data_IF_492577335492
#
_entry.id   IF_492577335492
#
_cell.length_a   1.000
_cell.length_b   1.000
_cell.length_c   1.000
_cell.angle_alpha   90.00
_cell.angle_beta   90.00
_cell.angle_gamma   90.00
#
_symmetry.space_group_name_H-M   'P 1'
#
loop_
_entity.id
_entity.type
_entity.pdbx_description
1 polymer ?
#
# COMPACT_ATOMS: atom_id res chain seq x y z
N UNK A 1 -7.83 -23.26 5.77
CA UNK A 1 -6.68 -22.31 5.26
C UNK A 1 -5.65 -22.97 4.36
N UNK A 2 -5.84 -23.32 2.90
CA UNK A 2 -4.34 -24.02 2.22
C UNK A 2 -3.16 -23.55 2.24
N UNK A 3 -1.78 -24.24 2.32
CA UNK A 3 -0.85 -23.74 2.29
C UNK A 3 -0.18 -24.76 1.56
N UNK A 4 1.39 -23.95 1.02
CA UNK A 4 2.29 -25.58 -0.39
C UNK A 4 3.22 -24.51 0.07
N UNK A 5 4.47 -25.64 -0.25
CA UNK A 5 5.84 -25.03 0.09
C UNK A 5 6.34 -25.58 -1.90
N UNK A 6 6.29 -24.68 -2.64
CA UNK A 6 6.53 -24.64 -3.81
C UNK A 6 7.65 -23.77 -5.00
N UNK A 7 8.09 -23.51 -6.10
CA UNK A 7 8.57 -23.12 -7.28
C UNK A 7 8.15 -22.44 -8.03
N UNK A 8 6.87 -21.87 -7.79
CA UNK A 8 6.11 -21.51 -8.51
C UNK A 8 4.89 -21.43 -8.36
N UNK A 9 4.18 -20.13 -8.61
CA UNK A 9 2.59 -20.01 -8.51
C UNK A 9 1.61 -21.00 -9.08
N UNK A 10 2.30 -21.26 -10.44
CA UNK A 10 1.56 -22.54 -11.08
C UNK A 10 1.27 -23.90 -10.18
N UNK A 11 2.87 -24.22 -9.76
CA UNK A 11 2.95 -25.62 -9.05
C UNK A 11 1.51 -25.34 -7.74
N UNK A 12 2.16 -24.24 -7.16
CA UNK A 12 1.13 -24.26 -5.98
C UNK A 12 -0.50 -23.90 -6.02
N UNK A 13 -1.24 -23.78 -7.42
CA UNK A 13 -2.20 -23.98 -7.96
C UNK A 13 -2.38 -25.58 -7.79
N UNK A 14 -2.03 -26.31 -8.38
CA UNK A 14 -1.76 -27.57 -8.57
C UNK A 14 -2.26 -28.39 -7.49
N UNK A 15 -0.76 -28.27 -6.30
CA UNK A 15 -1.12 -28.58 -4.83
C UNK A 15 -2.28 -28.18 -4.36
N UNK A 16 -2.91 -27.27 -4.35
CA UNK A 16 -4.00 -26.17 -3.62
C UNK A 16 -5.13 -27.01 -4.36
N UNK A 17 -5.13 -27.18 -5.67
CA UNK A 17 -6.22 -28.67 -6.71
C UNK A 17 -6.30 -29.57 -5.60
N UNK A 18 -5.26 -30.45 -5.61
CA UNK A 18 -5.04 -31.97 -4.90
C UNK A 18 -5.69 -31.71 -3.63
N UNK A 19 -5.60 -30.67 -2.75
CA UNK A 19 -6.18 -30.61 -1.34
C UNK A 19 -7.37 -29.94 -1.56
N UNK A 20 -8.00 -29.00 -2.31
CA UNK A 20 -9.14 -28.24 -2.12
C UNK A 20 -10.65 -29.55 -1.93
N UNK A 21 -11.58 -29.07 -1.66
CA UNK A 21 -12.93 -29.85 -1.76
C UNK A 21 -13.16 -29.40 -3.46
N UNK A 22 -12.77 -28.21 -4.41
CA UNK A 22 -13.39 -27.91 -5.58
C UNK A 22 -12.02 -27.14 -6.33
N UNK A 23 -12.17 -27.06 -6.87
CA UNK A 23 -11.51 -26.36 -8.24
C UNK A 23 -11.18 -24.92 -7.85
N UNK A 24 -9.60 -24.74 -7.82
CA UNK A 24 -9.62 -22.87 -6.86
C UNK A 24 -9.83 -22.33 -8.69
N UNK A 25 -10.27 -21.33 -9.25
CA UNK A 25 -10.47 -20.32 -9.66
C UNK A 25 -10.40 -18.78 -9.37
N UNK A 26 -8.98 -19.16 -9.94
CA UNK A 26 -7.92 -17.98 -9.84
C UNK A 26 -8.79 -16.10 -10.50
N UNK A 27 -9.53 -16.51 -11.15
CA UNK A 27 -11.02 -15.33 -11.54
C UNK A 27 -11.10 -14.68 -10.14
N UNK A 28 -11.22 -15.04 -9.12
CA UNK A 28 -11.59 -14.55 -7.85
C UNK A 28 -10.50 -14.13 -6.71
N UNK A 29 -9.36 -14.20 -7.37
CA UNK A 29 -8.45 -13.26 -6.52
C UNK A 29 -8.51 -12.40 -6.45
N UNK A 30 -8.39 -11.75 -5.24
CA UNK A 30 -8.57 -9.85 -5.20
C UNK A 30 -7.61 -9.21 -4.54
N UNK A 31 -6.59 -10.23 -3.61
CA UNK A 31 -5.36 -9.28 -2.80
C UNK A 31 -4.06 -10.41 -3.05
N UNK A 32 -3.10 -10.01 -3.05
CA UNK A 32 -2.05 -10.72 -3.33
C UNK A 32 -1.29 -9.78 -2.10
N UNK A 33 -0.46 -10.80 -1.03
CA UNK A 33 -0.21 -10.38 -0.01
C UNK A 33 1.56 -11.05 -0.17
N UNK A 34 2.49 -10.06 -0.29
CA UNK A 34 3.92 -10.40 -0.13
C UNK A 34 4.61 -10.20 0.82
N UNK A 35 5.67 -10.79 1.48
CA UNK A 35 6.30 -10.62 2.77
C UNK A 35 7.23 -9.60 2.37
N UNK A 36 7.80 -8.73 2.87
CA UNK A 36 8.66 -7.51 3.31
C UNK A 36 10.27 -8.04 2.59
N UNK A 37 10.58 -8.87 3.46
CA UNK A 37 11.63 -9.80 3.58
C UNK A 37 11.67 -10.45 1.61
N UNK A 38 10.60 -10.87 1.18
CA UNK A 38 10.95 -11.57 0.22
C UNK A 38 10.60 -10.13 -1.11
N UNK A 39 10.05 -9.41 -1.14
CA UNK A 39 10.12 -7.89 -1.45
C UNK A 39 11.69 -7.45 -1.74
N UNK A 40 12.80 -7.89 -0.72
CA UNK A 40 13.68 -7.11 -1.02
C UNK A 40 14.86 -7.98 -1.55
N UNK A 41 14.93 -9.24 -2.26
CA UNK A 41 15.07 -9.67 -2.80
C UNK A 41 14.67 -9.78 -4.64
N UNK A 42 15.65 -9.47 -5.38
CA UNK A 42 15.62 -9.53 -6.79
C UNK A 42 15.33 -10.74 -7.18
N UNK A 43 14.31 -10.94 -8.38
CA UNK A 43 13.64 -11.82 -9.12
C UNK A 43 11.71 -11.99 -8.77
N UNK A 44 11.55 -11.39 -7.99
CA UNK A 44 10.22 -11.26 -7.14
C UNK A 44 8.52 -10.86 -8.50
N UNK A 45 9.76 -10.42 -9.12
CA UNK A 45 8.06 -9.46 -10.77
C UNK A 45 8.60 -10.53 -12.01
N UNK A 46 9.85 -11.72 -11.47
CA UNK A 46 9.73 -13.09 -12.41
C UNK A 46 8.76 -14.02 -12.09
N UNK A 47 8.25 -14.23 -10.77
CA UNK A 47 7.70 -14.86 -10.36
C UNK A 47 6.09 -14.63 -10.80
N UNK A 48 5.77 -12.92 -10.51
CA UNK A 48 4.51 -12.32 -10.59
C UNK A 48 3.95 -12.07 -12.38
N UNK A 49 5.02 -12.33 -13.33
CA UNK A 49 5.08 -12.66 -14.96
C UNK A 49 4.07 -14.16 -15.47
N UNK A 50 4.05 -15.07 -14.31
CA UNK A 50 3.26 -16.44 -15.04
C UNK A 50 1.65 -15.45 -14.46
N UNK A 51 1.20 -14.91 -13.73
CA UNK A 51 0.22 -14.21 -12.45
C UNK A 51 -0.14 -13.02 -14.02
N UNK A 52 0.58 -12.24 -14.40
CA UNK A 52 0.50 -11.77 -15.65
C UNK A 52 -0.08 -11.95 -17.06
N UNK A 53 0.32 -13.02 -17.00
CA UNK A 53 0.45 -13.51 -18.43
C UNK A 53 -1.21 -14.53 -18.46
N UNK A 54 -1.73 -14.57 -17.38
CA UNK A 54 -2.74 -15.90 -17.26
C UNK A 54 -4.21 -14.48 -17.88
N UNK A 55 -5.11 -14.76 -18.70
CA UNK A 55 -6.37 -14.31 -18.82
C UNK A 55 -7.07 -14.08 -18.07
N UNK A 56 -7.44 -15.44 -17.48
CA UNK A 56 -8.56 -15.86 -16.09
C UNK A 56 -8.36 -14.81 -14.71
N UNK A 57 -6.64 -14.33 -14.73
CA UNK A 57 -6.32 -13.69 -13.74
C UNK A 57 -7.28 -12.16 -14.05
N UNK A 58 -7.80 -11.78 -12.74
CA UNK A 58 -7.91 -9.91 -12.42
C UNK A 58 -7.24 -9.11 -12.92
N UNK A 59 -6.74 -8.34 -13.87
CA UNK A 59 -6.11 -7.23 -13.56
C UNK A 59 -6.28 -6.23 -12.45
N UNK A 60 -7.32 -6.32 -12.02
CA UNK A 60 -7.92 -5.34 -10.56
C UNK A 60 -6.85 -6.40 -9.03
N UNK A 61 -6.06 -7.20 -9.10
CA UNK A 61 -5.66 -7.90 -7.99
C UNK A 61 -4.75 -6.92 -7.31
N UNK A 62 -5.02 -6.64 -6.06
CA UNK A 62 -4.60 -5.55 -5.13
C UNK A 62 -3.40 -5.97 -4.85
N UNK A 63 -2.11 -5.24 -4.55
CA UNK A 63 -0.55 -5.92 -4.29
C UNK A 63 -0.17 -4.96 -3.19
N UNK A 64 -0.03 -5.55 -2.18
CA UNK A 64 0.54 -5.60 -0.43
C UNK A 64 1.80 -5.90 -0.23
N UNK A 65 2.22 -4.82 0.49
CA UNK A 65 3.26 -5.32 0.92
C UNK A 65 3.29 -5.69 2.66
N UNK A 66 3.55 -6.86 3.22
CA UNK A 66 3.29 -7.47 4.68
C UNK A 66 4.98 -7.25 5.31
N UNK A 67 4.73 -5.82 6.21
CA UNK A 67 5.55 -6.24 7.46
C UNK A 67 5.77 -6.88 8.21
N UNK A 68 6.76 -8.40 8.40
CA UNK A 68 6.51 -9.40 8.93
C UNK A 68 6.40 -10.56 7.98
N UNK A 69 5.74 -11.90 8.91
CA UNK A 69 5.56 -12.83 7.90
C UNK A 69 3.98 -12.88 7.57
N UNK A 70 3.96 -13.12 6.51
CA UNK A 70 2.78 -13.26 5.51
C UNK A 70 1.70 -14.14 6.55
N UNK A 71 2.06 -15.49 7.29
CA UNK A 71 1.25 -15.98 7.64
C UNK A 71 0.65 -15.35 9.08
N UNK A 72 1.59 -14.76 9.47
CA UNK A 72 0.89 -13.89 10.53
C UNK A 72 -0.56 -13.37 10.68
N UNK A 73 -0.25 -12.63 9.18
CA UNK A 73 -2.27 -12.14 8.83
C UNK A 73 -2.78 -13.64 8.42
N UNK A 74 -2.06 -14.08 7.58
CA UNK A 74 -3.08 -15.41 7.50
C UNK A 74 -3.25 -16.41 8.25
N UNK A 75 -2.93 -16.63 9.04
CA UNK A 75 -3.20 -17.57 10.26
C UNK A 75 -4.00 -16.45 11.70
N UNK A 76 -3.75 -15.45 10.96
CA UNK A 76 -5.06 -14.67 12.27
C UNK A 76 -6.66 -14.86 12.13
N UNK A 77 -7.02 -15.21 13.73
CA UNK A 77 -8.39 -15.05 13.72
C UNK A 77 -8.63 -13.96 15.04
N UNK A 78 -9.52 -13.65 14.34
CA UNK A 78 -9.97 -12.07 14.62
C UNK A 78 -11.96 -12.56 15.68
N UNK A 79 -12.01 -12.24 16.18
CA UNK A 79 -12.93 -13.03 17.07
C UNK A 79 -14.36 -11.66 16.83
N UNK A 80 -13.90 -10.51 16.81
CA UNK A 80 -14.57 -9.55 16.78
C UNK A 80 -14.56 -9.19 15.34
N UNK A 81 -13.90 -9.72 13.84
CA UNK A 81 -13.72 -9.04 12.66
C UNK A 81 -14.68 -9.87 11.83
N UNK A 82 -15.12 -9.41 10.75
CA UNK A 82 -15.67 -10.53 9.50
C UNK A 82 -14.52 -11.14 8.63
N UNK A 83 -14.70 -12.48 8.18
CA UNK A 83 -13.85 -13.39 7.45
C UNK A 83 -12.19 -12.45 7.20
N UNK A 84 -11.56 -13.12 7.10
CA UNK A 84 -10.44 -12.53 6.77
C UNK A 84 -10.24 -11.97 5.24
N UNK A 85 -10.71 -12.47 4.26
CA UNK A 85 -10.50 -11.70 2.61
C UNK A 85 -11.69 -10.86 2.83
N UNK A 86 -12.41 -10.62 3.28
CA UNK A 86 -13.50 -9.51 3.56
C UNK A 86 -12.93 -8.60 4.56
N UNK A 87 -12.40 -8.74 5.79
CA UNK A 87 -11.53 -7.87 6.46
C UNK A 87 -10.37 -6.83 5.57
N UNK A 88 -9.41 -7.81 4.97
CA UNK A 88 -8.53 -7.24 3.87
C UNK A 88 -9.27 -5.97 3.07
N UNK A 89 -9.57 -7.28 2.15
CA UNK A 89 -10.69 -6.00 1.13
C UNK A 89 -10.90 -4.83 1.68
N UNK A 90 -12.07 -4.77 2.37
CA UNK A 90 -12.93 -3.49 3.58
C UNK A 90 -11.46 -2.41 4.06
N UNK A 91 -10.24 -3.28 4.42
CA UNK A 91 -9.52 -2.15 5.56
C UNK A 91 -8.52 -1.78 3.89
N UNK A 92 -8.32 -2.15 3.27
CA UNK A 92 -8.20 -1.57 2.03
C UNK A 92 -8.69 -0.26 0.81
N UNK A 93 -9.70 -0.94 1.03
CA UNK A 93 -10.83 -0.11 0.24
C UNK A 93 -11.16 1.50 1.47
N UNK A 94 -11.56 1.23 2.51
CA UNK A 94 -10.96 2.49 3.31
C UNK A 94 -9.77 3.11 3.33
N UNK A 95 -8.87 2.38 3.26
CA UNK A 95 -7.07 3.20 3.01
C UNK A 95 -6.91 3.92 2.20
N UNK A 96 -7.61 3.52 1.11
CA UNK A 96 -7.70 3.89 -0.43
C UNK A 96 -8.80 4.86 -0.30
N UNK A 97 -9.70 5.08 0.17
CA UNK A 97 -10.89 6.05 0.28
C UNK A 97 -10.25 7.20 0.90
N UNK A 98 -9.17 7.50 2.24
CA UNK A 98 -8.72 8.27 3.01
C UNK A 98 -7.04 8.12 2.62
N UNK A 99 -6.42 8.30 1.50
CA UNK A 99 -5.59 8.25 0.87
C UNK A 99 -4.38 7.98 1.85
N UNK A 100 -4.56 7.26 3.00
CA UNK A 100 -3.85 6.49 4.02
C UNK A 100 -2.77 4.92 2.98
N UNK A 101 -3.29 5.22 2.16
CA UNK A 101 -2.03 4.39 0.93
C UNK A 101 -2.30 4.62 -0.59
N UNK A 102 -1.17 4.08 -1.26
CA UNK A 102 -1.17 3.91 -2.75
C UNK A 102 -1.79 2.71 -3.06
N UNK A 103 -2.98 2.72 -3.37
CA UNK A 103 -3.24 1.40 -3.99
C UNK A 103 -3.30 0.87 -5.12
N UNK A 104 -2.49 0.31 -5.43
CA UNK A 104 -1.73 -0.40 -6.95
C UNK A 104 -2.18 -1.55 -6.97
N UNK A 105 -3.09 -1.74 -8.57
CA UNK A 105 -3.64 -3.05 -8.91
C UNK A 105 -2.34 -3.98 -9.60
N UNK A 106 -2.29 -5.20 -9.44
CA UNK A 106 -1.41 -6.01 -10.67
C UNK A 106 -1.24 -5.17 -12.09
N UNK A 107 -1.88 -5.16 -12.49
CA UNK A 107 -1.98 -4.50 -13.94
C UNK A 107 -1.56 -3.04 -13.33
N UNK A 108 -1.57 -2.08 -12.74
CA UNK A 108 -1.16 -1.15 -12.70
C UNK A 108 0.21 -1.04 -12.40
N UNK A 109 0.62 -1.78 -11.21
CA UNK A 109 1.81 -2.21 -10.85
C UNK A 109 2.74 -2.04 -12.32
N UNK A 110 2.52 -3.98 -13.45
CA UNK A 110 2.75 -3.80 -14.09
C UNK A 110 3.53 -2.85 -15.44
N UNK A 111 2.21 -1.85 -15.32
CA UNK A 111 3.11 -0.55 -16.19
C UNK A 111 3.88 0.46 -15.69
N UNK A 112 3.91 0.35 -14.04
CA UNK A 112 4.54 1.27 -13.56
C UNK A 112 5.75 0.79 -13.41
N UNK A 113 5.85 -0.90 -13.91
CA UNK A 113 7.25 -1.55 -13.96
C UNK A 113 8.16 -0.83 -15.12
N UNK A 114 7.39 -1.21 -16.22
CA UNK A 114 8.64 0.02 -17.65
C UNK A 114 7.86 1.23 -17.75
N UNK A 115 7.47 2.04 -16.95
CA UNK A 115 7.84 3.33 -17.27
C UNK A 115 8.76 4.02 -16.08
N UNK A 116 9.51 4.41 -16.71
CA UNK A 116 10.72 5.67 -16.51
C UNK A 116 10.62 6.49 -15.04
N UNK A 117 9.59 7.17 -15.82
CA UNK A 117 9.05 8.61 -14.77
C UNK A 117 8.18 8.04 -13.86
N UNK A 118 7.97 7.00 -13.32
CA UNK A 118 7.30 6.75 -12.26
C UNK A 118 7.74 5.22 -11.24
N UNK A 119 8.13 5.79 -9.73
CA UNK A 119 8.62 5.06 -8.47
C UNK A 119 7.08 4.30 -9.12
N UNK A 120 7.23 2.63 -9.04
CA UNK A 120 6.11 1.95 -8.44
C UNK A 120 5.79 2.17 -6.83
N UNK A 121 4.82 2.32 -6.11
CA UNK A 121 4.74 1.67 -5.14
C UNK A 121 3.36 1.01 -4.76
N UNK A 122 3.17 0.21 -4.19
CA UNK A 122 2.11 -0.88 -3.25
C UNK A 122 1.64 -0.58 -1.88
N UNK A 123 0.42 -0.89 -1.45
CA UNK A 123 0.24 -0.58 0.09
C UNK A 123 0.46 -1.68 0.69
N UNK A 124 0.94 -1.24 2.47
CA UNK A 124 1.79 -1.66 2.98
C UNK A 124 1.30 -1.81 4.08
N UNK A 125 1.20 -2.93 4.68
CA UNK A 125 0.38 -3.52 6.22
C UNK A 125 1.11 -4.20 6.68
N UNK A 126 0.75 -4.56 8.42
CA UNK A 126 0.87 -5.47 9.62
C UNK A 126 0.22 -6.02 10.14
N UNK A 127 -0.08 -6.99 10.78
CA UNK A 127 -0.31 -7.95 12.03
C UNK A 127 -0.20 -6.39 13.34
N UNK A 128 -1.29 -6.00 14.00
CA UNK A 128 -1.25 -5.94 14.93
C UNK A 128 -2.39 -6.19 16.42
N UNK A 129 -1.90 -5.61 17.28
CA UNK A 129 -2.88 -6.53 18.43
C UNK A 129 -3.88 -7.15 18.19
N UNK A 130 -4.66 -6.23 17.83
CA UNK A 130 -6.28 -6.19 17.71
C UNK A 130 -6.53 -6.19 16.34
N UNK A 131 -6.21 -6.61 15.17
CA UNK A 131 -6.13 -6.70 13.97
C UNK A 131 -5.20 -6.49 13.02
N UNK A 132 -5.68 -5.58 11.56
CA UNK A 132 -4.46 -5.77 10.46
C UNK A 132 -4.73 -3.90 10.69
N UNK A 133 -3.36 -3.77 10.40
CA UNK A 133 -3.14 -1.99 10.18
C UNK A 133 -2.04 -2.04 8.69
N UNK A 134 -2.82 -0.65 8.30
CA UNK A 134 -2.22 -0.53 6.50
C UNK A 134 -1.20 0.79 7.46
N UNK A 135 -0.56 0.74 7.46
CA UNK A 135 0.91 1.68 7.62
C UNK A 135 1.28 3.19 6.45
N UNK A 136 1.23 2.19 5.68
CA UNK A 136 1.41 3.28 4.25
C UNK A 136 1.25 2.40 3.10
N UNK A 137 2.95 3.15 2.16
CA UNK A 137 3.06 2.20 1.29
C UNK A 137 4.43 2.28 0.91
N UNK A 138 4.45 1.13 0.38
CA UNK A 138 6.37 0.86 0.10
C UNK A 138 6.78 1.24 -1.31
N UNK A 139 7.68 1.74 -1.24
CA UNK A 139 7.71 2.28 -2.76
C UNK A 139 9.40 1.26 -2.54
N UNK A 140 9.00 0.50 -4.32
CA UNK A 140 9.88 -0.12 -5.04
C UNK A 140 10.71 0.59 -6.53
N UNK A 141 11.86 -0.20 -6.32
CA UNK A 141 12.94 0.09 -7.45
C UNK A 141 12.26 -0.04 -8.85
N UNK A 142 12.66 0.09 -10.07
CA UNK A 142 12.34 -0.66 -11.08
C UNK A 142 12.49 -2.19 -11.63
N UNK A 143 13.62 -2.32 -10.67
CA UNK A 143 13.21 -3.92 -10.66
C UNK A 143 12.04 -4.51 -9.75
N UNK A 144 11.77 -3.66 -9.40
CA UNK A 144 10.79 -4.22 -8.16
C UNK A 144 10.47 -4.82 -6.75
N UNK A 145 11.73 -4.04 -6.57
CA UNK A 145 12.24 -3.96 -5.03
C UNK A 145 11.64 -3.21 -4.19
N UNK A 146 11.61 -3.58 -2.55
CA UNK A 146 11.20 -2.82 -1.54
C UNK A 146 12.52 -1.94 -1.15
N UNK A 147 12.58 -0.59 -1.39
CA UNK A 147 13.30 0.41 -0.93
C UNK A 147 13.08 0.71 0.19
N UNK A 148 11.74 1.61 0.57
CA UNK A 148 11.52 2.53 1.34
C UNK A 148 10.21 2.65 1.90
N UNK A 149 9.41 2.70 2.82
CA UNK A 149 8.34 2.75 3.39
C UNK A 149 7.82 4.30 3.25
N UNK A 150 6.29 4.47 2.61
CA UNK A 150 5.98 6.16 3.22
C UNK A 150 4.86 5.85 4.10
N UNK A 151 4.99 6.40 5.70
CA UNK A 151 3.39 6.34 6.59
C UNK A 151 2.57 6.55 5.48
N UNK A 152 1.32 6.59 6.60
CA UNK A 152 0.04 6.77 6.10
C UNK A 152 -0.11 8.73 5.89
N UNK A 153 0.48 9.43 6.11
CA UNK A 153 0.47 10.73 6.54
C UNK A 153 1.41 10.71 4.80
N UNK A 154 2.66 10.18 4.33
CA UNK A 154 3.47 10.77 3.48
C UNK A 154 3.00 9.61 2.27
N UNK A 155 2.31 9.26 2.40
CA UNK A 155 1.37 8.55 1.11
C UNK A 155 0.25 9.29 0.61
N UNK A 156 -0.14 9.54 1.44
CA UNK A 156 -1.46 11.02 1.18
C UNK A 156 -0.58 12.16 0.85
N UNK A 157 0.31 12.62 1.38
CA UNK A 157 1.23 13.61 0.42
C UNK A 157 1.83 13.33 -0.91
N UNK A 158 2.08 12.18 -1.14
CA UNK A 158 2.38 11.64 -2.31
C UNK A 158 1.10 11.61 -3.42
N UNK A 159 0.20 11.24 -2.84
CA UNK A 159 -1.27 11.27 -3.43
C UNK A 159 -1.38 12.82 -4.00
N UNK A 160 -1.66 13.52 -2.88
CA UNK A 160 -1.96 15.18 -3.36
C UNK A 160 -0.65 15.11 -4.90
N UNK A 161 0.64 15.36 -4.23
CA UNK A 161 1.70 15.57 -5.36
C UNK A 161 1.60 14.95 -6.92
N UNK A 162 0.71 13.41 -6.84
CA UNK A 162 0.29 13.59 -7.80
C UNK A 162 -1.05 13.31 -8.34
N UNK A 163 -1.48 14.78 -7.86
CA UNK A 163 -2.87 14.97 -8.41
C UNK A 163 -4.02 13.43 -8.14
N UNK A 164 -3.51 12.14 -7.14
CA UNK A 164 -4.40 11.24 -7.41
C UNK A 164 -5.05 10.70 -5.82
N UNK A 165 -5.28 12.25 -5.04
CA UNK A 165 -5.86 11.93 -3.97
C UNK A 165 -7.02 12.31 -4.11
N UNK A 166 -7.82 11.47 -3.00
CA UNK A 166 -9.45 11.90 -3.00
C UNK A 166 -9.39 12.77 -2.30
N UNK A 167 -10.58 13.80 -2.59
CA UNK A 167 -10.42 15.09 -1.65
C UNK A 167 -11.64 14.81 -1.24
N UNK A 168 -12.00 15.30 0.33
CA UNK A 168 -10.73 16.17 1.14
C UNK A 168 -9.44 15.57 1.97
N UNK A 169 -8.65 16.27 1.71
CA UNK A 169 -7.75 15.45 2.31
C UNK A 169 -7.63 16.07 3.87
N UNK A 170 -7.37 15.58 4.65
CA UNK A 170 -7.25 15.79 6.57
C UNK A 170 -6.27 15.67 7.38
N UNK A 171 -5.53 16.84 7.34
CA UNK A 171 -4.19 16.53 8.12
C UNK A 171 -4.44 17.37 9.06
N UNK A 172 -3.57 16.77 10.69
CA UNK A 172 -3.89 17.08 12.11
C UNK A 172 -2.36 17.36 12.04
N UNK A 173 -1.66 18.33 12.21
CA UNK A 173 -0.05 18.91 12.35
C UNK A 173 0.10 19.65 13.96
N UNK A 174 1.02 19.51 14.72
CA UNK A 174 1.27 20.19 16.03
C UNK A 174 1.74 21.20 15.53
N UNK A 175 1.75 22.15 16.00
CA UNK A 175 2.03 23.45 16.28
C UNK A 175 3.30 23.77 16.38
N UNK A 176 3.58 25.05 15.74
CA UNK A 176 5.11 24.88 16.54
C UNK A 176 5.15 26.07 17.27
N UNK A 177 5.83 25.79 18.37
CA UNK A 177 6.05 26.34 20.01
C UNK A 177 6.31 27.81 19.21
N UNK A 178 5.14 28.76 19.34
CA UNK A 178 5.28 30.25 19.14
C UNK A 178 6.02 30.89 20.21
N UNK A 179 6.69 31.59 20.11
CA UNK A 179 7.33 32.88 21.28
C UNK A 179 6.62 33.73 22.07
N UNK A 180 5.12 33.86 21.41
CA UNK A 180 4.96 34.83 22.35
C UNK A 180 3.59 33.59 22.85
N UNK A 181 3.96 33.30 24.44
CA UNK A 181 2.72 33.03 25.37
C UNK A 181 1.15 34.20 25.39
N UNK A 182 0.77 33.60 24.19
CA UNK A 182 -0.92 34.38 24.53
C UNK A 182 -1.98 33.38 25.85
N UNK A 183 -1.91 34.68 26.34
CA UNK A 183 -2.73 34.02 27.61
C UNK A 183 -4.37 33.58 27.25
N UNK A 184 -4.48 32.04 26.67
CA UNK A 184 -5.77 31.50 26.13
C UNK A 184 -6.33 30.80 27.22
N UNK A 185 -7.50 30.62 27.73
CA UNK A 185 -7.92 30.03 28.41
C UNK A 185 -8.35 28.59 28.05
N UNK A 186 -8.18 28.72 26.84
CA UNK A 186 -8.32 27.43 26.45
C UNK A 186 -6.95 26.76 26.05
N UNK A 187 -5.90 27.07 26.21
CA UNK A 187 -4.78 26.43 25.91
C UNK A 187 -4.61 25.13 26.53
N UNK A 188 -4.02 24.24 26.08
CA UNK A 188 -4.29 22.70 26.25
C UNK A 188 -2.50 22.88 27.20
N UNK A 189 -3.16 22.57 29.04
CA UNK A 189 -2.50 22.16 29.95
C UNK A 189 -0.88 21.71 29.91
N UNK A 190 -0.82 20.86 28.68
CA UNK A 190 0.53 20.20 28.14
C UNK A 190 1.17 20.93 26.59
N UNK A 191 0.62 21.79 26.93
CA UNK A 191 1.59 22.67 25.85
C UNK A 191 2.17 21.82 24.68
N UNK A 192 1.01 21.10 23.88
CA UNK A 192 0.93 20.87 22.54
C UNK A 192 -0.94 21.41 21.79
N UNK A 193 -0.29 22.35 21.16
CA UNK A 193 -1.86 23.23 20.30
C UNK A 193 -1.24 22.36 18.97
N UNK A 194 -2.49 22.02 17.95
CA UNK A 194 -2.87 21.47 17.01
C UNK A 194 -3.48 22.29 16.01
N UNK A 195 -3.09 22.05 14.56
CA UNK A 195 -4.14 22.73 13.86
C UNK A 195 -4.55 21.40 12.95
N UNK A 196 -6.03 21.58 12.98
CA UNK A 196 -6.31 20.48 11.72
C UNK A 196 -6.34 21.36 9.86
N UNK A 197 -5.92 21.01 8.79
CA UNK A 197 -6.11 20.92 7.35
C UNK A 197 -6.80 20.72 7.07
N UNK A 198 -7.96 21.25 6.30
CA UNK A 198 -8.77 20.56 5.54
C UNK A 198 -8.46 20.90 3.79
N UNK A 199 -8.03 20.24 3.06
CA UNK A 199 -7.28 20.57 1.82
C UNK A 199 -8.50 20.14 0.94
N UNK A 200 -9.53 21.13 0.42
CA UNK A 200 -11.04 20.71 -0.50
C UNK A 200 -10.31 20.65 -2.07
N UNK A 201 -9.33 21.42 -2.07
CA UNK A 201 -9.11 21.22 -3.79
C UNK A 201 -7.17 21.47 -3.72
N UNK A 202 -6.51 20.89 -4.59
CA UNK A 202 -4.97 20.57 -4.79
C UNK A 202 -4.82 21.36 -6.74
N UNK A 203 -3.96 21.86 -6.57
CA UNK A 203 -3.58 22.51 -8.09
C UNK A 203 -1.82 22.13 -7.68
N UNK A 204 -1.28 21.56 -8.95
CA UNK A 204 -0.08 21.05 -8.63
C UNK A 204 0.46 21.81 -10.51
N UNK A 205 1.58 22.78 -10.12
CA UNK A 205 2.12 23.39 -11.28
C UNK A 205 3.81 22.62 -11.06
N UNK A 206 4.35 21.82 -12.25
CA UNK A 206 6.10 21.67 -12.13
C UNK A 206 6.79 22.34 -13.02
N UNK A 207 7.80 23.25 -12.42
CA UNK A 207 8.42 24.29 -13.89
C UNK A 207 9.94 23.24 -14.26
N UNK A 208 9.94 22.45 -14.84
CA UNK A 208 11.02 21.48 -15.39
C UNK A 208 11.96 22.53 -16.08
N UNK A 209 13.32 22.69 -15.56
CA UNK A 209 14.35 22.53 -16.38
C UNK A 209 15.36 22.14 -16.44
N UNK A 210 16.48 21.55 -17.13
CA UNK A 210 17.73 21.26 -17.86
C UNK A 210 18.84 22.12 -17.55
N UNK A 211 19.98 21.93 -16.94
CA UNK A 211 20.65 21.98 -16.24
C UNK A 211 21.99 21.61 -15.49
N UNK A 212 23.06 21.51 -15.92
CA UNK A 212 24.36 20.40 -15.71
C UNK A 212 23.97 18.93 -15.52
N UNK A 213 23.42 18.63 -16.62
CA UNK A 213 23.35 17.41 -17.01
C UNK A 213 21.91 16.65 -16.20
N UNK A 214 21.60 17.59 -15.54
CA UNK A 214 20.19 16.85 -14.66
C UNK A 214 19.12 17.84 -14.78
N UNK A 215 17.76 16.79 -14.18
CA UNK A 215 16.56 17.71 -14.62
C UNK A 215 16.45 18.42 -12.87
N UNK A 216 15.68 19.51 -13.31
CA UNK A 216 15.53 20.87 -11.78
C UNK A 216 13.69 20.92 -11.80
N UNK A 217 13.44 20.48 -11.07
CA UNK A 217 12.01 21.03 -10.53
C UNK A 217 11.41 21.44 -9.67
#
# INVERSE_FOLDING_TARGET
>A
MLAAKVNTPRQAREVFNSTSNGMIAVGKMQVILIGEKLLKKEGIMSQLDVVYRDPKNTGNIRMVAVKGPVSSIMESNFVDKPALPLYLTQLLDVEKRYNGTISTTLQKLHTHMFDKGITPAISEMKKDKKGLVVTGSALLDNKGMYKMSLSRRESSLLLLLRQEAKIPVVFTIRMPSLPFKRPNKLQNVKGHDFITLNITESKRNIKTRYKNNRFVF
#
